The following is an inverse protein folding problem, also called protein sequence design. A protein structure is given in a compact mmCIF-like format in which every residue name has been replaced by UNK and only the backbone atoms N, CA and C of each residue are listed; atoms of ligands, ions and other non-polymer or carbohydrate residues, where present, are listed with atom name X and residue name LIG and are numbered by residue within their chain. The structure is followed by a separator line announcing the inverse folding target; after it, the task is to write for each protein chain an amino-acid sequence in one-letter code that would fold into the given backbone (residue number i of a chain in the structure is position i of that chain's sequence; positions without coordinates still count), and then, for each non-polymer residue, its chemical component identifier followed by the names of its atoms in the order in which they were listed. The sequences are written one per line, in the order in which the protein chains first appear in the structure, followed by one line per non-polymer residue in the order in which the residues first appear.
data_IF_279454373773
#
_entry.id   IF_279454373773
#
_cell.length_a   1.000
_cell.length_b   1.000
_cell.length_c   1.000
_cell.angle_alpha   90.00
_cell.angle_beta   90.00
_cell.angle_gamma   90.00
#
_symmetry.space_group_name_H-M   'P 1'
#
loop_
_entity.id
_entity.type
_entity.pdbx_description
1 polymer ?
#
# COMPACT_ATOMS: atom_id res chain seq x y z
N UNK A 1 -15.99 19.69 11.31
CA UNK A 1 -16.70 18.20 11.62
C UNK A 1 -16.69 17.55 10.79
N UNK A 2 -15.65 16.72 10.84
CA UNK A 2 -15.75 15.39 9.01
C UNK A 2 -16.98 14.99 9.25
N UNK A 3 -17.57 14.84 7.95
CA UNK A 3 -19.15 14.38 7.65
C UNK A 3 -18.82 12.72 7.56
N UNK A 4 -19.19 12.33 8.44
CA UNK A 4 -19.16 11.00 8.58
C UNK A 4 -19.72 9.98 7.78
N UNK A 5 -20.31 10.02 6.70
CA UNK A 5 -21.03 9.51 6.05
C UNK A 5 -20.32 9.32 4.07
N UNK A 6 -18.55 9.71 4.45
CA UNK A 6 -18.00 9.86 3.25
C UNK A 6 -16.49 9.40 3.67
N UNK A 7 -16.44 7.98 3.97
CA UNK A 7 -14.98 7.56 4.27
C UNK A 7 -14.41 7.35 2.82
N UNK A 8 -13.45 7.43 2.89
CA UNK A 8 -12.45 7.63 1.38
C UNK A 8 -12.02 5.08 1.61
N UNK A 9 -12.03 5.40 2.35
CA UNK A 9 -11.58 3.80 2.89
C UNK A 9 -12.68 3.48 3.74
N UNK A 10 -12.86 1.63 3.85
CA UNK A 10 -14.06 1.26 4.70
C UNK A 10 -13.33 -0.44 5.08
N UNK A 11 -12.86 -0.69 6.25
CA UNK A 11 -12.42 -2.02 6.71
C UNK A 11 -13.94 -2.39 7.20
N UNK A 12 -13.41 -3.78 7.16
CA UNK A 12 -14.87 -4.49 8.11
C UNK A 12 -14.24 -6.09 8.16
N UNK A 13 -14.35 -6.39 9.28
CA UNK A 13 -13.51 -7.66 9.82
C UNK A 13 -12.59 -7.83 9.16
N UNK A 14 -11.53 -7.57 8.99
CA UNK A 14 -10.25 -7.62 7.86
C UNK A 14 -9.73 -8.76 8.89
N UNK A 15 -9.58 -10.23 8.15
CA UNK A 15 -8.71 -11.71 8.82
C UNK A 15 -7.74 -11.64 7.72
N UNK A 16 -6.09 -12.15 8.06
CA UNK A 16 -5.85 -12.79 7.80
C UNK A 16 -4.98 -14.06 8.13
N UNK A 17 -4.57 -15.02 7.64
CA UNK A 17 -3.75 -16.04 8.43
C UNK A 17 -3.05 -17.02 7.72
N UNK A 18 -1.53 -17.14 7.73
CA UNK A 18 -0.83 -18.18 7.28
C UNK A 18 -1.13 -19.49 7.65
N UNK A 19 -1.49 -20.01 6.65
CA UNK A 19 -2.13 -21.70 6.83
C UNK A 19 -3.29 -21.78 7.16
N UNK A 20 -3.22 -23.61 6.81
CA UNK A 20 -4.81 -24.26 6.69
C UNK A 20 -5.88 -23.79 7.77
N UNK A 21 -5.42 -23.65 8.72
CA UNK A 21 -6.27 -23.42 10.51
C UNK A 21 -6.79 -24.56 10.48
N UNK A 22 -7.36 -25.00 11.59
CA UNK A 22 -7.97 -26.22 12.13
C UNK A 22 -9.35 -25.48 12.92
N UNK A 23 -10.28 -26.55 13.39
CA UNK A 23 -11.23 -26.14 14.22
C UNK A 23 -10.99 -25.23 15.38
N UNK A 24 -9.80 -25.61 16.13
CA UNK A 24 -9.29 -25.34 17.20
C UNK A 24 -8.95 -23.40 17.05
N UNK A 25 -8.26 -23.31 16.49
CA UNK A 25 -8.11 -21.71 16.02
C UNK A 25 -9.17 -20.98 15.20
N UNK A 26 -10.00 -21.84 14.39
CA UNK A 26 -11.08 -20.72 14.23
C UNK A 26 -12.76 -20.94 15.69
N UNK A 27 -12.29 -21.71 15.87
CA UNK A 27 -13.23 -21.63 17.42
C UNK A 27 -12.97 -20.29 18.11
N UNK A 28 -12.34 -19.23 18.23
CA UNK A 28 -11.63 -17.95 18.91
C UNK A 28 -11.35 -18.70 20.13
N UNK A 29 -10.59 -19.43 20.32
CA UNK A 29 -9.76 -20.05 21.57
C UNK A 29 -8.37 -19.18 21.20
N UNK A 30 -7.72 -18.84 22.87
CA UNK A 30 -6.61 -17.75 22.99
C UNK A 30 -5.72 -18.72 22.13
N UNK A 31 -5.04 -17.47 21.22
CA UNK A 31 -3.83 -18.30 20.58
C UNK A 31 -2.60 -17.59 21.26
N UNK A 32 -1.47 -18.46 21.13
CA UNK A 32 -0.04 -18.36 21.84
C UNK A 32 0.69 -17.38 20.94
N UNK A 33 0.92 -15.77 21.01
CA UNK A 33 1.42 -14.63 20.16
C UNK A 33 0.68 -14.90 18.66
N UNK A 34 -0.32 -14.65 18.75
CA UNK A 34 -0.86 -15.24 16.91
C UNK A 34 -1.20 -16.24 16.31
N UNK A 35 -0.45 -17.48 16.96
CA UNK A 35 -0.08 -18.85 16.31
C UNK A 35 -1.10 -19.52 17.30
N UNK A 36 -1.97 -20.35 16.12
CA UNK A 36 -2.41 -21.81 16.73
C UNK A 36 -1.67 -23.03 17.43
N UNK A 37 -1.65 -23.44 18.65
CA UNK A 37 -0.63 -24.60 19.42
C UNK A 37 -0.75 -25.59 18.68
N UNK A 38 -1.75 -26.01 17.78
CA UNK A 38 -2.64 -26.96 17.89
C UNK A 38 -2.09 -27.27 16.13
N UNK A 39 -2.04 -26.52 15.36
CA UNK A 39 -2.16 -26.55 13.78
C UNK A 39 -0.67 -25.64 13.11
N UNK A 40 -0.37 -24.66 14.23
CA UNK A 40 0.54 -23.83 13.97
C UNK A 40 0.22 -22.88 13.02
N UNK A 41 -1.29 -22.43 12.53
CA UNK A 41 -1.33 -21.37 12.01
C UNK A 41 -1.19 -19.89 12.84
N UNK A 42 -0.96 -19.14 11.79
CA UNK A 42 -0.70 -17.80 12.19
C UNK A 42 -1.37 -16.58 11.95
N UNK A 43 -2.24 -16.26 12.54
CA UNK A 43 -3.33 -15.30 12.97
C UNK A 43 -2.51 -13.79 12.73
N UNK A 44 -2.40 -13.44 11.65
CA UNK A 44 -1.29 -12.17 11.24
C UNK A 44 -2.37 -11.08 11.72
N UNK A 45 -3.90 -11.44 10.38
CA UNK A 45 -4.63 -9.67 11.44
C UNK A 45 -5.96 -10.52 11.65
N UNK A 46 -7.07 -10.17 12.64
CA UNK A 46 -8.06 -10.80 12.95
C UNK A 46 -8.93 -9.77 13.65
N UNK A 47 -10.31 -9.95 12.42
CA UNK A 47 -11.18 -9.01 12.97
C UNK A 47 -10.70 -7.34 13.05
N UNK A 48 -10.16 -6.79 11.41
CA UNK A 48 -9.76 -5.48 12.13
C UNK A 48 -10.64 -4.79 11.13
N UNK A 49 -11.47 -3.67 11.73
CA UNK A 49 -11.99 -2.62 11.06
C UNK A 49 -11.85 -1.54 11.31
N UNK A 50 -11.85 -0.54 10.59
CA UNK A 50 -11.59 1.15 10.86
C UNK A 50 -11.78 2.05 9.82
N UNK A 51 -12.57 3.11 9.73
CA UNK A 51 -12.20 3.54 8.40
C UNK A 51 -11.47 4.83 8.12
N UNK A 52 -11.23 5.32 7.34
CA UNK A 52 -10.09 6.52 6.73
C UNK A 52 -10.47 7.64 5.87
N UNK A 53 -10.61 9.15 6.48
CA UNK A 53 -12.08 10.26 5.72
C UNK A 53 -10.79 11.12 4.82
N UNK A 54 -11.46 12.06 4.02
CA UNK A 54 -10.24 12.68 4.00
C UNK A 54 -9.56 13.89 4.30
N UNK A 55 -8.43 13.67 3.67
CA UNK A 55 -7.68 14.81 4.46
C UNK A 55 -6.66 14.02 5.95
N UNK A 56 -7.99 12.70 6.29
CA UNK A 56 -6.69 11.88 7.40
C UNK A 56 -5.70 11.37 7.24
N UNK A 57 -5.16 11.05 8.18
CA UNK A 57 -4.00 10.12 8.79
C UNK A 57 -4.23 9.33 9.80
N UNK A 58 -4.15 8.17 9.04
CA UNK A 58 -4.81 6.84 10.44
C UNK A 58 -3.03 6.24 10.30
N UNK A 59 -2.72 6.25 11.63
CA UNK A 59 -1.79 6.03 12.43
C UNK A 59 -2.46 4.04 12.74
N UNK A 60 -1.20 3.35 12.26
CA UNK A 60 -1.74 1.67 13.06
C UNK A 60 -0.33 1.47 14.17
N UNK A 61 -0.61 1.83 15.14
CA UNK A 61 0.49 1.29 15.57
C UNK A 61 0.65 0.04 16.86
N UNK A 62 1.78 -0.35 17.42
CA UNK A 62 1.81 -2.12 17.77
C UNK A 62 3.47 -2.53 17.71
N UNK A 63 3.77 -3.13 18.42
CA UNK A 63 5.30 -4.40 18.28
C UNK A 63 5.43 -4.97 17.21
N UNK A 64 6.75 -5.03 16.87
CA UNK A 64 7.25 -5.45 15.84
C UNK A 64 6.65 -6.97 15.24
N UNK A 65 6.13 -7.26 14.25
CA UNK A 65 5.34 -8.59 14.45
C UNK A 65 4.03 -8.76 14.55
N UNK A 66 2.79 -8.10 14.81
CA UNK A 66 2.13 -7.52 15.42
C UNK A 66 0.96 -7.75 13.96
N UNK A 67 0.93 -7.45 12.93
CA UNK A 67 0.98 -7.55 11.96
C UNK A 67 0.28 -6.51 11.05
N UNK A 68 0.59 -5.07 11.16
CA UNK A 68 0.87 -3.89 10.49
C UNK A 68 1.37 -4.21 9.00
N UNK A 69 2.22 -4.20 8.54
CA UNK A 69 2.59 -4.54 6.93
C UNK A 69 1.80 -5.53 6.47
N UNK A 70 0.96 -6.54 7.26
CA UNK A 70 -0.26 -7.36 6.76
C UNK A 70 -1.50 -6.75 6.72
N UNK A 71 -1.79 -6.16 7.31
CA UNK A 71 -2.98 -5.07 7.01
C UNK A 71 -2.59 -3.99 5.74
N UNK A 72 -1.71 -3.23 5.39
CA UNK A 72 -1.05 -2.59 4.49
C UNK A 72 -1.19 -3.27 2.47
N UNK A 73 -0.38 -4.43 2.96
CA UNK A 73 -0.25 -5.62 2.15
C UNK A 73 -1.27 -6.14 1.97
N UNK A 74 -2.19 -6.68 2.79
CA UNK A 74 -3.53 -6.82 2.13
C UNK A 74 -4.59 -6.14 0.83
N UNK A 75 -4.31 -4.78 1.85
CA UNK A 75 -5.33 -4.07 1.32
C UNK A 75 -4.54 -3.27 -0.15
N UNK A 76 -3.17 -3.36 -0.51
CA UNK A 76 -2.93 -3.37 -1.66
C UNK A 76 -2.80 -4.72 -2.61
N UNK A 77 -3.45 -5.39 -2.03
CA UNK A 77 -3.36 -6.81 -2.40
C UNK A 77 -2.14 -7.93 -2.97
N UNK A 78 -1.12 -7.24 -2.22
CA UNK A 78 0.28 -8.53 -2.09
C UNK A 78 -0.32 -9.73 -0.94
N UNK A 79 -0.80 -9.16 -0.46
CA UNK A 79 -1.37 -10.60 0.59
C UNK A 79 -3.15 -10.95 -0.05
N UNK A 80 -3.60 -12.51 0.16
CA UNK A 80 -4.96 -12.60 -0.31
C UNK A 80 -5.11 -12.85 1.31
N UNK A 81 -6.29 -12.22 1.38
CA UNK A 81 -6.95 -12.18 2.56
C UNK A 81 -7.82 -13.38 2.51
N UNK A 82 -8.43 -13.43 3.96
CA UNK A 82 -8.63 -14.85 4.21
C UNK A 82 -9.81 -14.60 4.84
N UNK A 83 -10.60 -13.23 4.92
CA UNK A 83 -12.13 -13.10 4.92
C UNK A 83 -11.90 -11.44 5.49
N UNK A 84 -13.83 -11.09 5.74
CA UNK A 84 -13.48 -9.49 5.86
C UNK A 84 -13.53 -8.77 4.34
N UNK A 85 -14.24 -7.29 4.24
CA UNK A 85 -14.11 -6.84 3.51
C UNK A 85 -13.76 -5.44 3.66
N UNK A 86 -12.97 -4.80 2.24
CA UNK A 86 -12.69 -3.03 2.52
C UNK A 86 -13.13 -2.67 0.88
N UNK A 87 -14.04 -1.34 1.73
CA UNK A 87 -14.84 -0.43 0.13
C UNK A 87 -14.08 0.69 0.17
N UNK A 88 -13.24 1.20 -1.01
CA UNK A 88 -13.28 2.74 -1.47
C UNK A 88 -13.70 2.93 -2.12
N UNK A 89 -14.24 4.45 -1.76
CA UNK A 89 -15.17 5.40 -2.58
C UNK A 89 -14.53 5.84 -3.46
N UNK A 90 -13.70 5.81 -4.30
CA UNK A 90 -12.90 6.20 -5.58
C UNK A 90 -13.38 4.63 -6.49
N UNK A 91 -13.69 3.78 -5.71
CA UNK A 91 -13.86 2.56 -6.72
C UNK A 91 -15.57 2.38 -6.64
N UNK A 92 -16.25 2.50 -7.64
CA UNK A 92 -17.70 2.49 -7.55
C UNK A 92 -18.32 2.76 -6.10
N UNK A 93 -18.20 4.09 -6.05
CA UNK A 93 -18.87 4.72 -5.54
C UNK A 93 -18.73 3.79 -3.66
N UNK A 94 -17.77 3.03 -3.36
CA UNK A 94 -17.20 2.58 -2.23
C UNK A 94 -18.39 1.17 -2.06
N UNK A 95 -19.26 0.61 -3.08
CA UNK A 95 -20.19 -0.15 -3.22
C UNK A 95 -20.00 -1.85 -3.75
N UNK A 96 -18.48 -1.89 -3.48
CA UNK A 96 -18.21 -2.75 -4.07
C UNK A 96 -16.88 -3.72 -3.09
N UNK A 97 -17.06 -4.94 -2.49
CA UNK A 97 -15.63 -5.44 -1.72
C UNK A 97 -14.38 -5.64 -2.44
N UNK A 98 -13.62 -4.65 -2.58
CA UNK A 98 -12.11 -4.35 -3.45
C UNK A 98 -11.62 -5.65 -2.97
N UNK A 99 -11.71 -6.60 -2.14
CA UNK A 99 -10.92 -7.83 -2.00
C UNK A 99 -11.87 -8.92 -2.95
N UNK A 100 -12.98 -9.14 -3.56
CA UNK A 100 -13.18 -9.78 -4.31
C UNK A 100 -13.00 -9.15 -5.59
N UNK A 101 -12.02 -8.50 -6.15
CA UNK A 101 -11.79 -7.65 -7.22
C UNK A 101 -11.48 -8.84 -8.07
N UNK A 102 -11.19 -8.63 -9.64
CA UNK A 102 -10.99 -9.45 -10.57
C UNK A 102 -9.38 -8.97 -10.55
N UNK A 103 -8.31 -9.67 -10.98
CA UNK A 103 -7.20 -9.15 -11.53
C UNK A 103 -7.12 -8.28 -11.94
N UNK A 104 -7.83 -7.95 -12.94
CA UNK A 104 -7.65 -6.33 -14.26
C UNK A 104 -8.13 -5.42 -12.98
N UNK A 105 -9.55 -5.40 -12.15
CA UNK A 105 -9.70 -5.05 -10.91
C UNK A 105 -9.06 -3.95 -9.98
N UNK A 106 -8.10 -5.29 -9.88
CA UNK A 106 -7.02 -5.03 -9.16
C UNK A 106 -5.78 -4.08 -9.22
N UNK A 107 -5.51 -4.77 -10.54
CA UNK A 107 -4.45 -3.56 -11.46
C UNK A 107 -5.23 -2.33 -11.49
N UNK A 108 -6.23 -1.81 -11.84
CA UNK A 108 -6.76 -0.48 -11.96
C UNK A 108 -6.85 0.38 -10.59
N UNK A 109 -7.30 -0.34 -9.43
CA UNK A 109 -7.12 0.41 -8.10
C UNK A 109 -5.79 0.17 -7.95
N UNK A 110 -4.62 -0.63 -8.06
CA UNK A 110 -3.19 -0.30 -7.47
C UNK A 110 -2.48 0.53 -8.61
N UNK A 111 -2.89 1.00 -9.40
CA UNK A 111 -2.66 2.15 -10.75
C UNK A 111 -2.98 3.46 -10.21
N UNK A 112 -4.03 3.34 -10.51
CA UNK A 112 -4.82 4.94 -10.09
C UNK A 112 -5.11 4.87 -9.24
N UNK A 113 -5.65 4.61 -7.91
CA UNK A 113 -6.52 4.52 -6.73
C UNK A 113 -5.57 4.48 -5.78
N UNK A 114 -4.48 3.58 -5.60
CA UNK A 114 -3.54 3.74 -4.07
C UNK A 114 -2.97 3.97 -4.82
N UNK A 115 -1.43 4.32 -3.34
CA UNK A 115 -0.18 4.23 -3.66
C UNK A 115 0.27 3.20 -2.46
N UNK A 116 1.52 2.59 -2.73
CA UNK A 116 2.09 1.95 -1.48
C UNK A 116 3.93 2.14 -1.69
N UNK A 117 4.09 2.01 -0.47
CA UNK A 117 5.38 3.29 0.08
C UNK A 117 5.38 1.61 1.35
N UNK A 118 6.51 0.61 0.75
CA UNK A 118 7.59 -0.03 1.54
C UNK A 118 8.42 0.25 2.39
N UNK A 119 8.19 -0.46 3.23
CA UNK A 119 9.47 -0.18 4.57
C UNK A 119 10.84 -0.60 3.78
N UNK A 120 10.90 -1.42 2.88
CA UNK A 120 12.04 -1.76 1.95
C UNK A 120 12.25 -0.89 0.24
N UNK A 121 12.81 -0.03 0.08
CA UNK A 121 12.62 0.45 -1.17
C UNK A 121 13.41 -0.71 -2.28
N UNK A 122 13.41 -1.42 -1.99
CA UNK A 122 13.85 -2.85 -3.48
C UNK A 122 12.47 -3.40 -3.03
N UNK A 123 11.53 -3.31 -2.80
CA UNK A 123 10.07 -3.75 -3.18
C UNK A 123 9.63 -2.68 -4.16
N UNK A 124 9.61 -1.54 -4.03
CA UNK A 124 8.90 -0.82 -4.55
C UNK A 124 9.27 -0.18 -5.93
N UNK A 125 11.11 -0.32 -5.71
CA UNK A 125 11.84 0.45 -6.93
C UNK A 125 12.32 -0.36 -8.12
N UNK A 126 12.43 -0.09 -9.13
CA UNK A 126 13.79 -1.02 -9.94
C UNK A 126 14.89 -0.33 -10.21
N UNK A 127 15.80 -0.69 -8.92
CA UNK A 127 17.20 -0.53 -8.76
C UNK A 127 18.14 0.25 -9.78
N UNK A 128 17.98 -0.78 -10.63
CA UNK A 128 19.18 -0.50 -12.22
C UNK A 128 18.02 0.69 -13.33
N UNK A 129 17.02 0.83 -12.99
CA UNK A 129 16.31 1.99 -13.86
C UNK A 129 16.33 3.68 -13.44
N UNK A 130 16.57 4.68 -14.20
CA UNK A 130 16.74 5.52 -13.75
C UNK A 130 15.17 5.81 -12.50
N UNK A 131 15.15 7.32 -11.76
CA UNK A 131 14.29 7.73 -11.16
C UNK A 131 12.90 8.15 -12.24
N UNK A 132 13.52 8.64 -13.13
CA UNK A 132 11.96 9.04 -13.78
C UNK A 132 11.85 7.66 -14.83
N UNK A 133 12.50 6.63 -15.43
CA UNK A 133 12.27 5.57 -15.58
C UNK A 133 11.11 4.80 -14.21
N UNK A 134 11.10 4.81 -13.08
CA UNK A 134 10.91 4.55 -12.30
C UNK A 134 9.09 5.13 -11.85
N UNK A 135 9.46 6.44 -12.37
CA UNK A 135 7.80 6.74 -12.23
C UNK A 135 7.09 6.75 -13.66
N UNK A 136 7.26 7.36 -14.24
CA UNK A 136 7.24 6.25 -16.12
C UNK A 136 6.57 4.93 -16.14
N UNK A 137 7.11 4.18 -15.56
CA UNK A 137 6.87 2.94 -15.25
C UNK A 137 5.21 3.03 -14.65
N UNK A 138 5.09 3.62 -13.49
CA UNK A 138 3.66 3.69 -12.71
C UNK A 138 2.53 4.43 -13.89
N UNK A 139 3.42 5.26 -14.39
CA UNK A 139 2.25 6.39 -15.15
C UNK A 139 1.46 5.45 -16.28
N UNK A 140 2.80 4.78 -16.78
CA UNK A 140 2.57 4.07 -18.23
C UNK A 140 1.14 2.89 -17.60
N UNK A 141 1.61 2.31 -16.80
CA UNK A 141 0.99 1.20 -16.19
C UNK A 141 -0.87 1.57 -15.65
N UNK A 142 -0.53 2.72 -15.77
CA UNK A 142 -2.25 3.82 -15.40
C UNK A 142 -2.64 4.15 -17.00
N UNK A 143 -2.05 3.39 -18.43
CA UNK A 143 -2.45 3.94 -18.97
C UNK A 143 -2.24 5.37 -20.21
N UNK A 144 -1.47 5.81 -18.80
CA UNK A 144 -0.74 7.36 -19.67
C UNK A 144 0.88 7.24 -20.87
N UNK A 145 0.59 7.59 -21.43
CA UNK A 145 1.65 7.12 -23.00
C UNK A 145 2.28 8.88 -22.79
N UNK A 146 1.78 9.93 -22.50
CA UNK A 146 2.35 11.04 -22.78
C UNK A 146 3.71 11.53 -22.17
N UNK A 147 4.57 11.45 -23.15
CA UNK A 147 6.39 11.49 -22.56
C UNK A 147 6.10 12.54 -22.09
N UNK A 148 5.58 13.88 -22.64
CA UNK A 148 5.93 15.78 -22.04
C UNK A 148 5.53 15.77 -20.67
N UNK A 149 4.09 14.41 -20.41
CA UNK A 149 3.38 14.78 -19.65
C UNK A 149 4.35 13.84 -18.39
N UNK A 150 4.80 13.00 -18.42
CA UNK A 150 5.86 11.85 -17.64
C UNK A 150 7.42 12.85 -17.35
N UNK A 151 7.69 13.74 -18.41
CA UNK A 151 8.51 14.21 -17.92
C UNK A 151 8.71 15.35 -17.07
N UNK A 152 7.60 16.14 -17.57
CA UNK A 152 7.22 16.90 -16.09
C UNK A 152 6.49 16.56 -15.06
N UNK A 153 5.80 15.07 -15.06
CA UNK A 153 5.41 14.93 -13.65
C UNK A 153 7.07 14.54 -12.99
N UNK A 154 7.81 14.28 -13.61
CA UNK A 154 9.08 13.93 -13.08
C UNK A 154 10.12 14.51 -12.38
N UNK A 155 10.07 15.78 -13.28
CA UNK A 155 10.65 17.18 -12.38
C UNK A 155 9.62 17.44 -10.63
N UNK A 156 8.42 17.63 -11.25
CA UNK A 156 7.57 17.87 -9.47
C UNK A 156 7.29 16.83 -8.56
N UNK A 157 7.66 16.10 -9.16
CA UNK A 157 8.15 14.62 -8.00
C UNK A 157 9.26 14.32 -7.24
N UNK A 158 10.32 15.10 -8.03
CA UNK A 158 11.60 15.00 -7.84
C UNK A 158 11.75 16.28 -6.76
N UNK A 159 10.88 17.75 -7.27
CA UNK A 159 11.43 18.66 -6.61
C UNK A 159 10.70 18.46 -5.04
N UNK A 160 9.81 17.93 -5.25
CA UNK A 160 8.36 17.93 -3.93
C UNK A 160 9.74 17.04 -3.10
N UNK A 161 9.95 15.91 -3.10
CA UNK A 161 11.14 15.17 -2.24
C UNK A 161 12.78 15.82 -1.84
N UNK A 162 13.00 17.07 -2.81
CA UNK A 162 13.96 17.98 -2.22
C UNK A 162 15.52 16.68 -2.98
N UNK A 163 15.14 16.18 -4.26
CA UNK A 163 16.60 15.94 -5.05
C UNK A 163 16.23 16.55 -6.14
N UNK A 164 17.42 16.65 -6.34
CA UNK A 164 18.53 17.65 -7.68
C UNK A 164 17.36 16.82 -8.68
N UNK A 165 16.63 17.65 -9.88
CA UNK A 165 16.11 17.68 -10.91
C UNK A 165 17.32 16.88 -12.48
N UNK A 166 18.50 17.33 -11.93
CA UNK A 166 19.54 16.95 -13.09
C UNK A 166 20.11 15.68 -12.64
N UNK A 167 19.22 14.71 -11.24
CA UNK A 167 19.89 13.57 -11.21
C UNK A 167 18.65 12.76 -11.64
N UNK A 168 17.80 12.99 -11.99
CA UNK A 168 16.43 12.20 -12.68
C UNK A 168 16.97 11.07 -13.72
N UNK A 169 18.27 11.11 -14.40
CA UNK A 169 18.50 9.73 -15.27
C UNK A 169 19.34 9.11 -13.71
N UNK A 170 20.00 9.00 -12.94
CA UNK A 170 20.21 8.32 -11.97
C UNK A 170 19.72 7.23 -11.53
N UNK A 171 20.00 5.91 -11.62
CA UNK A 171 19.04 4.67 -10.71
C UNK A 171 18.94 5.00 -9.35
N UNK A 172 17.99 4.33 -8.52
CA UNK A 172 17.86 4.36 -7.20
C UNK A 172 19.38 4.20 -6.43
N UNK A 173 20.13 3.15 -6.99
CA UNK A 173 20.83 1.96 -6.39
C UNK A 173 22.11 3.02 -6.06
N UNK A 174 23.19 3.98 -6.96
CA UNK A 174 23.47 5.35 -6.18
C UNK A 174 23.04 5.83 -5.49
N UNK A 175 21.77 5.87 -4.88
CA UNK A 175 21.48 7.13 -3.44
C UNK A 175 21.63 6.16 -2.70
N UNK A 176 21.48 7.37 -1.48
CA UNK A 176 21.66 6.93 -0.35
C UNK A 176 19.79 6.48 0.23
N UNK A 177 19.94 5.41 1.32
CA UNK A 177 18.92 4.66 1.86
C UNK A 177 17.39 6.17 1.45
N UNK A 178 17.59 7.43 2.46
CA UNK A 178 16.77 7.92 2.84
C UNK A 178 16.71 8.52 1.42
N UNK A 179 17.58 8.80 0.00
CA UNK A 179 16.78 9.48 -1.23
C UNK A 179 16.28 8.15 -1.95
N UNK A 180 16.38 6.65 -1.64
CA UNK A 180 15.63 5.85 -2.14
C UNK A 180 14.29 5.64 -1.60
N UNK A 181 13.90 6.09 -0.65
CA UNK A 181 12.86 6.18 0.03
C UNK A 181 11.98 7.21 -0.39
N UNK A 182 13.01 8.31 -0.20
CA UNK A 182 12.12 9.97 -1.47
C UNK A 182 11.49 9.79 -2.60
N UNK A 183 12.76 8.76 -3.54
CA UNK A 183 11.77 8.13 -5.22
C UNK A 183 10.66 7.14 -4.79
N UNK A 184 10.94 6.55 -3.61
CA UNK A 184 10.05 5.42 -3.54
C UNK A 184 8.39 6.21 -3.48
N UNK A 185 8.52 6.90 -2.09
CA UNK A 185 7.35 7.97 -1.59
C UNK A 185 6.97 8.79 -3.37
N UNK A 186 7.83 9.72 -4.23
CA UNK A 186 7.60 10.30 -5.48
C UNK A 186 6.91 9.32 -6.26
N UNK A 187 7.24 8.06 -6.43
CA UNK A 187 6.93 6.68 -7.74
C UNK A 187 5.14 6.72 -7.05
N UNK A 188 4.99 6.50 -5.44
CA UNK A 188 3.78 5.91 -5.36
C UNK A 188 2.74 6.97 -5.18
N UNK A 189 3.07 8.30 -5.36
CA UNK A 189 2.94 9.61 -5.91
C UNK A 189 2.32 9.88 -7.31
N UNK A 190 3.09 9.12 -8.36
CA UNK A 190 3.40 9.82 -9.68
C UNK A 190 1.36 10.10 -10.06
N UNK A 191 0.75 9.14 -9.61
CA UNK A 191 -0.72 9.28 -10.42
C UNK A 191 -1.78 9.67 -9.29
N UNK A 192 -1.42 10.49 -8.13
CA UNK A 192 -1.91 11.18 -7.78
C UNK A 192 -3.04 10.32 -7.20
N UNK A 193 -2.75 9.16 -6.05
CA UNK A 193 -3.90 8.65 -5.61
C UNK A 193 -4.35 8.98 -4.67
N UNK A 194 -6.01 8.91 -4.43
CA UNK A 194 -6.49 8.81 -3.55
C UNK A 194 -6.41 8.32 -1.99
N UNK A 195 -5.64 7.37 -1.96
CA UNK A 195 -5.24 6.65 -0.93
C UNK A 195 -3.74 6.54 -1.17
N UNK A 196 -3.01 6.77 0.23
CA UNK A 196 -1.80 6.19 0.21
C UNK A 196 -1.10 5.46 1.69
N UNK A 197 -1.14 4.66 1.38
CA UNK A 197 -0.76 3.54 1.93
C UNK A 197 1.03 3.28 2.39
N UNK A 198 1.20 3.58 3.82
CA UNK A 198 2.87 4.02 4.20
C UNK A 198 3.06 2.53 5.11
N UNK A 199 3.91 2.02 4.44
CA UNK A 199 4.60 1.02 5.85
C UNK A 199 6.08 1.15 6.43
N UNK A 200 5.82 1.61 7.91
CA UNK A 200 7.03 2.27 8.65
C UNK A 200 8.07 2.93 7.77
N UNK A 201 7.55 4.06 6.90
CA UNK A 201 8.51 4.68 5.87
C UNK A 201 9.40 5.52 7.20
N UNK A 202 9.59 5.70 8.27
CA UNK A 202 9.63 6.80 8.91
C UNK A 202 11.51 6.73 9.67
N UNK A 203 11.79 5.11 9.47
CA UNK A 203 12.89 4.39 9.70
C UNK A 203 14.41 5.01 8.78
N UNK A 204 14.10 5.27 8.07
CA UNK A 204 15.00 6.23 7.00
C UNK A 204 15.14 7.46 6.60
N UNK A 205 14.65 7.95 7.10
CA UNK A 205 14.81 9.42 7.34
C UNK A 205 15.14 10.33 8.12
#
# INVERSE_FOLDING_TARGET
MINKEEAVLQVRDLLLRYGNGCECCRSRQPLEKNRCPRCGTVWAVRNVSFDVYPGEVLGIVGESGSGKSSVMKSLYFDHEVTGGSAFLKQYQDGKINIFGASSQQRRYIKNHLMGMVYQNPLLGLRMDYSSAANFAEKIIAASNRNVAFMDGRTVELLEAVEILTSRRAEPPRNFSGGMQQRVQISKALANNPGLLLLDEVTTGL
#
